data_IF_582340320511
#
_entry.id   IF_582340320511
#
_cell.length_a   1.000
_cell.length_b   1.000
_cell.length_c   1.000
_cell.angle_alpha   90.00
_cell.angle_beta   90.00
_cell.angle_gamma   90.00
#
_symmetry.space_group_name_H-M   'P 1'
#
loop_
_entity.id
_entity.type
_entity.pdbx_description
1 polymer ?
#
# COMPACT_ATOMS: atom_id res chain seq x y z
N UNK A 1 -13.93 -5.00 6.99
CA UNK A 1 -14.93 -3.78 6.18
C UNK A 1 -14.26 -3.05 5.09
N UNK A 2 -14.83 -3.08 4.20
CA UNK A 2 -13.75 -2.36 2.67
C UNK A 2 -13.53 -0.54 3.45
N UNK A 3 -12.48 -0.54 3.29
CA UNK A 3 -11.90 0.67 3.12
C UNK A 3 -12.64 1.81 2.44
N UNK A 4 -13.41 2.95 3.11
CA UNK A 4 -13.90 3.75 2.34
C UNK A 4 -13.06 4.60 1.88
N UNK A 5 -12.70 4.38 0.70
CA UNK A 5 -11.55 5.34 -0.14
C UNK A 5 -11.95 6.72 -0.65
N UNK A 6 -13.98 6.96 -0.47
CA UNK A 6 -14.30 8.16 -0.70
C UNK A 6 -14.33 8.96 0.58
N UNK A 7 -14.03 8.49 1.48
CA UNK A 7 -14.23 9.35 3.06
C UNK A 7 -13.32 10.26 3.13
N UNK A 8 -13.44 11.31 3.70
CA UNK A 8 -12.51 12.36 4.08
C UNK A 8 -11.39 12.35 4.75
N UNK A 9 -11.30 11.04 5.64
CA UNK A 9 -10.09 10.76 6.50
C UNK A 9 -9.11 9.89 5.74
N UNK A 10 -10.07 9.00 4.50
CA UNK A 10 -9.03 8.52 3.83
C UNK A 10 -8.20 9.31 2.75
N UNK A 11 -8.42 10.51 2.70
CA UNK A 11 -8.22 11.49 1.50
C UNK A 11 -7.07 12.17 2.60
N UNK A 12 -7.17 12.32 3.81
CA UNK A 12 -6.12 13.02 4.66
C UNK A 12 -5.10 12.34 5.01
N UNK A 13 -5.14 10.76 4.63
CA UNK A 13 -4.15 10.11 4.77
C UNK A 13 -3.47 9.41 3.41
N UNK A 14 -4.07 9.86 2.07
CA UNK A 14 -3.95 9.71 1.25
C UNK A 14 -2.58 10.79 1.03
N UNK A 15 -3.04 11.97 1.63
CA UNK A 15 -1.82 13.04 1.28
C UNK A 15 -0.69 13.42 2.45
N UNK A 16 -1.07 12.38 3.44
CA UNK A 16 -0.23 12.14 4.49
C UNK A 16 1.38 11.41 3.92
N UNK A 17 0.23 10.36 3.12
CA UNK A 17 1.56 9.44 2.84
C UNK A 17 2.35 10.02 1.41
N UNK A 18 1.68 10.81 0.89
CA UNK A 18 2.66 11.56 -0.36
C UNK A 18 3.08 12.54 0.02
N UNK A 19 3.65 12.14 1.56
CA UNK A 19 4.47 13.31 2.19
C UNK A 19 3.72 14.84 2.78
N UNK A 20 2.77 15.16 2.53
CA UNK A 20 2.04 16.41 2.84
C UNK A 20 2.27 16.57 4.15
N UNK A 21 2.80 17.39 4.51
CA UNK A 21 2.60 18.05 6.19
C UNK A 21 0.87 17.97 6.78
N UNK A 22 0.40 17.38 8.05
CA UNK A 22 -0.59 18.05 9.08
C UNK A 22 -1.06 18.97 8.84
N UNK A 23 -0.37 20.22 8.97
CA UNK A 23 -0.49 21.76 9.12
C UNK A 23 -0.91 21.88 7.73
N UNK A 24 0.04 21.77 6.69
CA UNK A 24 -0.98 21.84 4.78
C UNK A 24 -1.99 21.15 4.68
N UNK A 25 -2.43 19.83 5.13
CA UNK A 25 -3.48 18.97 5.40
C UNK A 25 -4.47 20.24 5.70
N UNK A 26 -4.19 20.29 7.34
CA UNK A 26 -5.51 21.10 8.20
C UNK A 26 -5.62 22.79 7.65
N UNK A 27 -4.82 23.21 6.55
CA UNK A 27 -5.17 24.82 6.11
C UNK A 27 -5.80 24.19 4.37
N UNK A 28 -5.57 23.47 3.97
CA UNK A 28 -6.20 23.05 2.89
C UNK A 28 -7.52 22.60 2.91
N UNK A 29 -7.91 22.49 4.06
CA UNK A 29 -9.39 21.52 4.97
C UNK A 29 -10.06 22.89 5.41
N UNK A 30 -9.65 24.07 5.70
CA UNK A 30 -10.07 24.91 6.79
C UNK A 30 -10.38 24.23 8.31
N UNK A 31 -9.42 23.42 8.55
CA UNK A 31 -9.73 22.82 10.10
C UNK A 31 -8.97 22.91 10.83
N UNK A 32 -8.52 22.38 11.89
CA UNK A 32 -7.37 22.28 13.00
C UNK A 32 -6.51 21.44 12.81
N UNK A 33 -5.37 21.60 13.28
CA UNK A 33 -3.87 20.38 13.42
C UNK A 33 -4.90 19.25 13.65
N UNK A 34 -4.99 19.52 15.71
CA UNK A 34 -5.69 18.19 16.03
C UNK A 34 -6.97 17.42 15.57
N UNK A 35 -7.74 18.66 14.32
CA UNK A 35 -9.07 17.78 14.08
C UNK A 35 -8.08 16.12 13.20
N UNK A 36 -7.80 17.34 12.15
CA UNK A 36 -6.63 16.20 11.01
C UNK A 36 -6.02 14.68 12.03
N UNK A 37 -5.20 15.67 12.90
CA UNK A 37 -4.63 14.08 13.68
C UNK A 37 -5.44 12.78 13.89
N UNK A 38 -6.30 13.78 14.94
CA UNK A 38 -7.60 12.52 15.09
C UNK A 38 -8.25 11.62 13.94
N UNK A 39 -7.92 12.14 12.76
CA UNK A 39 -9.01 11.86 11.29
C UNK A 39 -7.82 10.99 11.22
N UNK A 40 -6.70 11.17 11.33
CA UNK A 40 -4.94 10.06 10.60
C UNK A 40 -5.10 9.32 11.78
N UNK A 41 -5.38 9.01 12.82
CA UNK A 41 -5.25 8.11 13.99
C UNK A 41 -6.37 7.22 13.74
N UNK A 42 -7.77 7.84 13.53
CA UNK A 42 -8.87 6.79 13.55
C UNK A 42 -8.78 6.34 11.65
N UNK A 43 -7.84 6.59 10.94
CA UNK A 43 -7.72 6.24 9.91
C UNK A 43 -6.97 4.89 10.01
N UNK A 44 -5.39 5.65 10.44
CA UNK A 44 -3.86 4.05 10.68
C UNK A 44 -4.57 3.02 11.22
N UNK A 45 -5.87 3.18 11.99
CA UNK A 45 -6.53 1.92 12.79
C UNK A 45 -7.48 0.78 11.71
N UNK A 46 -7.80 1.69 10.96
CA UNK A 46 -8.69 1.11 10.37
C UNK A 46 -7.74 0.13 9.21
N UNK A 47 -6.72 1.09 8.47
CA UNK A 47 -5.86 0.80 7.70
C UNK A 47 -5.40 -0.49 8.48
N UNK A 48 -4.50 -0.72 9.39
CA UNK A 48 -4.21 -2.13 9.94
C UNK A 48 -5.25 -2.71 10.14
N UNK A 49 -6.49 -2.49 10.67
CA UNK A 49 -7.36 -3.47 10.76
C UNK A 49 -7.59 -4.38 9.24
N UNK A 50 -7.50 -3.47 8.19
CA UNK A 50 -7.83 -4.39 6.96
C UNK A 50 -6.86 -4.38 6.51
N UNK A 51 -5.84 -4.48 6.75
CA UNK A 51 -4.15 -4.86 6.11
C UNK A 51 -4.65 -6.22 6.99
N UNK A 52 -4.23 -6.08 8.16
CA UNK A 52 -4.40 -8.25 9.24
C UNK A 52 -5.85 -8.92 8.55
N UNK A 53 -6.66 -8.26 8.32
CA UNK A 53 -7.97 -9.04 7.70
C UNK A 53 -7.72 -9.85 6.81
N UNK A 54 -7.20 -9.03 5.90
CA UNK A 54 -6.59 -9.66 4.51
C UNK A 54 -5.48 -10.43 4.34
N UNK A 55 -4.35 -10.18 5.20
CA UNK A 55 -3.24 -11.44 5.76
C UNK A 55 -3.35 -12.17 6.44
N UNK A 56 -4.38 -12.35 6.87
CA UNK A 56 -5.33 -13.64 7.80
C UNK A 56 -6.14 -14.31 6.56
N UNK A 57 -7.20 -13.38 6.00
CA UNK A 57 -7.71 -14.22 4.66
C UNK A 57 -7.52 -14.81 3.93
N UNK A 58 -5.64 -14.25 3.51
CA UNK A 58 -4.75 -15.03 2.09
C UNK A 58 -3.90 -16.29 3.30
N UNK A 59 -3.68 -16.13 4.46
CA UNK A 59 -2.88 -17.26 5.44
C UNK A 59 -1.91 -17.07 5.20
N UNK A 60 -1.12 -15.50 5.31
CA UNK A 60 0.05 -14.82 5.33
C UNK A 60 0.55 -14.09 6.87
N UNK A 61 1.24 -15.23 7.05
CA UNK A 61 2.06 -14.57 8.64
C UNK A 61 2.62 -13.65 8.57
N UNK A 62 2.23 -12.42 9.43
CA UNK A 62 2.64 -11.38 9.33
C UNK A 62 4.23 -11.05 10.34
N UNK A 63 4.74 -10.35 9.40
CA UNK A 63 6.49 -9.98 9.47
C UNK A 63 6.26 -8.80 10.14
N UNK A 64 5.80 -7.70 9.45
CA UNK A 64 5.94 -6.36 9.56
C UNK A 64 4.66 -5.82 9.18
N UNK A 65 4.40 -4.40 9.62
CA UNK A 65 2.99 -3.63 9.16
C UNK A 65 3.45 -2.10 9.24
N UNK A 66 3.44 -1.19 8.13
CA UNK A 66 3.17 0.24 8.62
C UNK A 66 1.87 0.47 7.97
N UNK A 67 1.14 0.99 9.02
CA UNK A 67 -0.29 1.29 8.37
C UNK A 67 -0.43 3.26 7.99
N UNK A 68 0.67 3.41 8.32
CA UNK A 68 0.73 5.26 7.48
C UNK A 68 1.26 4.79 6.02
N UNK A 69 1.97 4.16 6.00
CA UNK A 69 2.44 3.39 4.37
C UNK A 69 1.19 2.61 3.78
N UNK A 70 0.37 1.84 4.38
CA UNK A 70 -0.83 0.87 3.85
C UNK A 70 0.05 -0.20 3.78
N UNK A 71 0.75 -0.44 3.97
CA UNK A 71 1.89 -1.87 3.83
C UNK A 71 1.96 -3.01 4.74
N UNK A 72 1.90 -4.00 4.52
CA UNK A 72 1.60 -5.55 5.47
C UNK A 72 2.94 -6.18 4.85
N UNK A 73 4.08 -6.77 5.13
CA UNK A 73 4.94 -7.68 4.88
C UNK A 73 4.78 -8.89 5.81
N UNK A 74 5.05 -9.74 4.76
CA UNK A 74 4.95 -11.60 5.32
C UNK A 74 5.12 -12.85 4.88
N UNK A 75 4.73 -13.58 5.19
CA UNK A 75 4.86 -15.01 4.48
C UNK A 75 4.02 -15.97 4.22
N UNK A 76 3.41 -16.21 3.17
CA UNK A 76 2.41 -16.75 2.70
C UNK A 76 2.34 -18.13 2.95
N UNK A 77 1.82 -18.85 4.17
CA UNK A 77 2.15 -20.44 4.27
C UNK A 77 1.74 -21.33 3.35
N UNK A 78 0.49 -21.14 2.54
CA UNK A 78 0.07 -22.71 1.46
C UNK A 78 1.23 -22.16 0.42
N UNK A 79 1.67 -21.23 0.44
CA UNK A 79 2.68 -20.95 -0.98
C UNK A 79 3.90 -21.02 -0.43
N UNK A 80 4.78 -20.82 0.40
CA UNK A 80 5.65 -20.78 1.14
C UNK A 80 6.38 -20.01 0.47
N UNK A 81 6.42 -18.18 0.00
CA UNK A 81 6.69 -17.74 -0.78
C UNK A 81 6.57 -16.46 0.35
N UNK A 82 7.49 -14.99 0.32
CA UNK A 82 7.04 -13.60 0.59
C UNK A 82 5.60 -13.30 0.13
N UNK A 83 4.83 -12.50 1.20
CA UNK A 83 3.77 -11.98 0.28
C UNK A 83 3.88 -10.42 1.37
N UNK A 84 3.06 -9.58 0.03
CA UNK A 84 3.00 -8.06 0.50
C UNK A 84 1.57 -7.87 0.57
N UNK A 85 0.81 -7.51 1.18
CA UNK A 85 -0.50 -6.78 1.30
C UNK A 85 -0.58 -5.09 1.06
N UNK A 86 -0.86 -4.72 0.44
CA UNK A 86 -1.11 -3.35 0.34
C UNK A 86 -2.21 -2.32 0.20
N UNK A 87 -2.14 -0.95 0.44
CA UNK A 87 -3.29 -0.45 -0.37
C UNK A 87 -2.86 0.66 -1.09
N UNK A 88 -3.31 0.35 -2.52
CA UNK A 88 -3.52 1.81 -3.86
C UNK A 88 -4.67 2.61 -3.01
N UNK A 89 -4.52 3.70 -3.27
CA UNK A 89 -5.42 4.73 -3.22
C UNK A 89 -6.46 4.82 -4.75
N UNK A 90 -6.10 3.86 -5.53
CA UNK A 90 -7.21 4.50 -6.58
C UNK A 90 -8.02 3.00 -6.85
N UNK A 91 -6.76 1.63 -6.58
CA UNK A 91 -7.01 0.36 -6.69
C UNK A 91 -7.46 -0.80 -5.18
N UNK A 92 -8.03 0.00 -4.14
CA UNK A 92 -8.11 -0.80 -2.94
C UNK A 92 -6.71 -1.61 -1.99
N UNK A 93 -7.39 -2.67 -1.77
CA UNK A 93 -6.32 -3.42 -0.83
C UNK A 93 -5.92 -4.48 -2.22
N UNK A 94 -4.69 -4.54 -1.85
CA UNK A 94 -4.19 -5.80 -2.98
C UNK A 94 -3.32 -6.86 -2.08
N UNK A 95 -3.30 -8.29 -2.88
CA UNK A 95 -1.61 -8.88 -2.41
C UNK A 95 -1.06 -8.98 -3.14
N UNK A 96 0.12 -9.13 -3.11
CA UNK A 96 1.22 -9.86 -3.99
C UNK A 96 1.84 -10.68 -3.26
N UNK A 97 2.29 -11.63 -4.16
CA UNK A 97 3.05 -13.16 -3.78
C UNK A 97 4.44 -12.67 -4.53
N UNK A 98 5.74 -13.08 -3.95
CA UNK A 98 7.22 -12.94 -4.45
C UNK A 98 6.87 -14.11 -4.87
N UNK A 99 6.73 -14.51 -6.12
CA UNK A 99 7.00 -16.02 -7.33
C UNK A 99 7.95 -15.16 -8.45
N UNK A 100 8.30 -16.13 -9.13
CA UNK A 100 8.93 -16.31 -10.45
C UNK A 100 7.48 -16.62 -11.31
N UNK A 101 6.69 -16.05 -12.42
CA UNK A 101 5.90 -16.19 -12.50
C UNK A 101 6.56 -15.98 -14.04
N UNK A 102 5.81 -17.31 -15.07
CA UNK A 102 5.91 -16.44 -16.51
C UNK A 102 5.04 -15.51 -17.07
N UNK A 103 5.50 -14.57 -16.55
CA UNK A 103 4.79 -13.17 -16.87
C UNK A 103 4.72 -12.73 -18.55
N UNK A 104 5.83 -13.70 -19.62
CA UNK A 104 5.20 -13.95 -20.85
C UNK A 104 4.16 -13.60 -21.46
N UNK A 105 3.33 -14.64 -21.12
CA UNK A 105 1.99 -15.08 -21.56
C UNK A 105 0.80 -14.50 -20.42
N UNK A 106 1.46 -13.97 -19.36
CA UNK A 106 -0.06 -13.07 -18.63
C UNK A 106 -0.53 -12.26 -19.26
N UNK A 107 -2.40 -12.31 -19.34
CA UNK A 107 -2.98 -11.67 -20.37
C UNK A 107 -2.81 -10.41 -18.70
N UNK A 108 -2.80 -10.43 -17.86
CA UNK A 108 -2.73 -9.40 -16.65
C UNK A 108 -1.43 -8.47 -16.96
N UNK A 109 -0.41 -8.87 -17.38
CA UNK A 109 0.87 -8.14 -17.55
C UNK A 109 1.07 -6.76 -17.42
N UNK A 110 0.26 -6.16 -18.61
CA UNK A 110 -0.36 -4.43 -18.30
C UNK A 110 -0.69 -4.21 -17.26
N UNK A 111 -1.53 -4.55 -16.44
CA UNK A 111 -2.51 -4.63 -15.45
C UNK A 111 -1.33 -4.43 -14.31
N UNK A 112 -0.37 -5.24 -14.26
CA UNK A 112 0.50 -5.40 -13.07
C UNK A 112 1.49 -4.44 -13.02
N UNK A 113 2.34 -4.07 -14.41
CA UNK A 113 2.89 -2.22 -14.58
C UNK A 113 2.32 -1.41 -14.39
N UNK A 114 0.22 -1.41 -14.75
CA UNK A 114 0.29 -0.15 -14.11
C UNK A 114 -0.39 -0.22 -13.03
N UNK A 115 -0.57 -1.18 -12.07
CA UNK A 115 -0.91 -1.23 -10.97
C UNK A 115 0.65 -1.09 -9.94
N UNK A 116 1.66 -1.57 -10.45
CA UNK A 116 3.05 -1.09 -9.92
C UNK A 116 3.52 0.17 -10.15
N UNK A 117 3.58 0.84 -11.28
CA UNK A 117 3.78 2.22 -11.31
C UNK A 117 2.80 3.28 -10.39
N UNK A 118 1.67 3.12 -10.73
CA UNK A 118 1.00 3.75 -9.70
C UNK A 118 0.84 3.98 -8.26
N UNK A 119 1.20 2.85 -7.79
CA UNK A 119 1.66 2.31 -6.38
C UNK A 119 2.94 2.72 -5.70
N UNK A 120 3.81 2.57 -7.02
CA UNK A 120 5.08 3.65 -6.39
C UNK A 120 5.08 5.37 -6.66
N UNK A 121 4.14 5.95 -7.88
CA UNK A 121 4.29 7.24 -7.49
C UNK A 121 3.52 7.39 -6.62
N UNK A 122 2.19 6.97 -5.88
CA UNK A 122 1.34 7.11 -4.75
C UNK A 122 2.66 7.53 -3.66
N UNK A 123 3.54 6.80 -3.85
CA UNK A 123 4.68 6.94 -2.85
C UNK A 123 5.42 7.86 -2.90
N UNK A 124 5.63 8.54 -3.86
CA UNK A 124 7.05 9.11 -4.39
C UNK A 124 8.25 8.14 -4.79
N UNK A 125 7.99 6.89 -5.05
CA UNK A 125 9.33 5.95 -4.93
C UNK A 125 9.76 5.88 -6.55
N UNK A 126 10.65 6.33 -7.01
CA UNK A 126 11.27 6.19 -8.75
C UNK A 126 11.68 4.36 -9.09
N UNK A 127 11.03 3.84 -9.81
CA UNK A 127 11.66 2.76 -10.05
C UNK A 127 12.78 2.72 -11.26
N UNK A 128 13.33 1.90 -11.06
CA UNK A 128 14.23 1.98 -12.72
C UNK A 128 14.28 0.66 -13.23
N UNK A 129 13.86 0.02 -12.76
CA UNK A 129 13.88 -1.58 -13.34
C UNK A 129 11.95 -1.68 -14.30
N UNK A 130 12.61 -1.35 -15.31
CA UNK A 130 11.39 -1.15 -15.98
C UNK A 130 10.62 -2.23 -16.85
N UNK A 131 9.20 -2.77 -17.09
CA UNK A 131 9.16 -3.74 -18.33
C UNK A 131 8.96 -5.13 -17.86
N UNK A 132 9.19 -5.49 -16.72
CA UNK A 132 8.86 -6.85 -16.04
C UNK A 132 9.10 -6.76 -14.49
N UNK A 133 7.01 -7.05 -14.42
CA UNK A 133 6.40 -6.94 -13.43
C UNK A 133 6.90 -7.38 -12.08
N UNK A 134 7.57 -8.72 -12.43
CA UNK A 134 8.87 -9.60 -11.32
C UNK A 134 9.80 -8.19 -10.73
N UNK A 135 10.04 -7.67 -11.52
CA UNK A 135 11.44 -7.10 -11.44
C UNK A 135 11.04 -5.76 -10.90
N UNK A 136 10.15 -4.99 -11.38
CA UNK A 136 9.50 -4.16 -10.81
C UNK A 136 8.92 -4.12 -9.71
N UNK A 137 7.92 -5.22 -8.85
CA UNK A 137 7.62 -5.52 -7.69
C UNK A 137 8.72 -5.28 -6.59
N UNK A 138 9.63 -6.62 -6.85
CA UNK A 138 11.05 -6.89 -6.55
C UNK A 138 11.69 -5.61 -5.77
N UNK A 139 12.16 -4.72 -6.94
CA UNK A 139 12.34 -3.06 -6.66
C UNK A 139 11.59 -2.52 -5.65
N UNK A 140 10.10 -2.35 -6.30
CA UNK A 140 9.31 -1.43 -5.18
C UNK A 140 9.55 -1.89 -3.68
N UNK A 141 8.94 -3.17 -3.33
CA UNK A 141 9.01 -3.96 -2.04
C UNK A 141 10.60 -3.84 -1.52
N UNK A 142 11.52 -4.42 -1.85
CA UNK A 142 12.80 -3.89 -1.18
C UNK A 142 13.34 -2.30 -1.13
N UNK A 143 12.66 -1.09 -2.19
CA UNK A 143 12.60 -0.04 -1.61
C UNK A 143 11.17 -0.11 -0.01
N UNK A 144 10.58 -0.19 -0.20
CA UNK A 144 9.32 -0.05 0.52
C UNK A 144 9.51 -0.73 2.28
N UNK A 145 10.00 -1.87 1.89
CA UNK A 145 11.07 -2.74 3.11
C UNK A 145 11.52 -1.88 4.58
N UNK A 146 12.59 -0.78 3.73
CA UNK A 146 13.44 0.34 4.28
C UNK A 146 12.67 1.61 4.82
N UNK A 147 11.30 1.49 4.15
CA UNK A 147 10.45 1.73 5.07
C UNK A 147 9.35 2.10 5.84
N UNK A 148 9.55 0.62 6.75
CA UNK A 148 8.78 -0.07 7.45
C UNK A 148 9.38 -0.42 8.47
#
# INVERSE_FOLDING_TARGET
MPLPLNDRQFMFWKLRRNGLPNVSIADRFSISRQAVSKALLAMDRKVEKTLLEMAHANQIDVESLNAEKGVLFGRSVPFNVNAVVFISADRGVQVWYEHEGDCGACPRYTRCIELLWDYADELGIALEKTGDPTRMAEELFAKLRKLV
#
